data_IF_262546077505
#
_entry.id   IF_262546077505
#
_cell.length_a   1.000
_cell.length_b   1.000
_cell.length_c   1.000
_cell.angle_alpha   90.00
_cell.angle_beta   90.00
_cell.angle_gamma   90.00
#
_symmetry.space_group_name_H-M   'P 1'
#
loop_
_entity.id
_entity.type
_entity.pdbx_description
1 polymer ?
#
# COMPACT_ATOMS: atom_id res chain seq x y z
N UNK A 1 17.12 -6.71 1.95
CA UNK A 1 16.04 -6.68 1.46
C UNK A 1 15.00 -6.27 1.83
N UNK A 2 13.94 -5.57 1.88
CA UNK A 2 12.78 -5.18 2.46
C UNK A 2 11.76 -6.14 2.10
N UNK A 3 11.03 -6.35 2.66
CA UNK A 3 9.49 -7.28 2.23
C UNK A 3 8.47 -6.65 3.23
N UNK A 4 6.87 -6.84 2.60
CA UNK A 4 5.75 -6.76 3.52
C UNK A 4 4.80 -6.55 2.88
N UNK A 5 3.75 -7.30 3.55
CA UNK A 5 2.23 -6.69 3.24
C UNK A 5 1.35 -6.01 3.76
N UNK A 6 0.26 -4.83 3.20
CA UNK A 6 -0.69 -4.33 2.93
C UNK A 6 -0.09 -3.05 3.53
N UNK A 7 0.13 -2.59 5.08
CA UNK A 7 0.29 -1.65 5.87
C UNK A 7 2.13 -1.41 6.03
N UNK A 8 2.66 -3.37 6.09
CA UNK A 8 3.90 -3.54 6.44
C UNK A 8 4.68 -3.06 4.75
N UNK A 9 3.75 -3.38 3.73
CA UNK A 9 4.17 -2.92 2.23
C UNK A 9 4.61 -1.55 2.16
N UNK A 10 3.30 -0.91 3.18
CA UNK A 10 3.30 0.56 2.86
C UNK A 10 4.64 0.92 3.62
N UNK A 11 5.25 0.44 4.66
CA UNK A 11 6.19 0.68 5.44
C UNK A 11 7.32 0.29 5.03
N UNK A 12 8.06 -0.72 4.33
CA UNK A 12 8.93 -1.11 3.48
C UNK A 12 8.85 0.04 2.18
N UNK A 13 7.68 0.58 1.70
CA UNK A 13 8.38 1.32 0.24
C UNK A 13 8.56 2.81 0.84
N UNK A 14 7.46 3.23 2.07
CA UNK A 14 7.65 4.23 2.95
C UNK A 14 9.35 4.95 3.59
N UNK A 15 9.81 3.86 4.34
CA UNK A 15 10.99 3.56 4.70
C UNK A 15 12.12 3.52 3.89
N UNK A 16 12.15 2.63 2.35
CA UNK A 16 12.88 3.25 1.36
C UNK A 16 13.04 4.70 0.65
N UNK A 17 12.03 5.15 0.52
CA UNK A 17 12.05 6.84 0.20
C UNK A 17 12.45 7.39 1.44
N UNK A 18 12.74 6.99 2.54
CA UNK A 18 12.78 7.94 3.89
C UNK A 18 14.53 8.14 3.29
N UNK A 19 14.77 6.47 3.60
CA UNK A 19 16.73 6.46 3.26
C UNK A 19 16.66 7.40 1.67
N UNK A 20 16.62 6.92 1.05
CA UNK A 20 16.31 8.21 -0.82
C UNK A 20 16.77 9.62 0.04
N UNK A 21 15.49 9.97 0.14
CA UNK A 21 15.23 11.26 1.08
C UNK A 21 16.54 11.87 1.39
N UNK A 22 17.15 11.21 2.51
CA UNK A 22 18.68 11.38 3.42
C UNK A 22 20.07 10.73 2.49
N UNK A 23 19.88 10.55 0.99
CA UNK A 23 20.91 9.85 0.87
C UNK A 23 21.80 8.91 1.12
N UNK A 24 21.24 8.01 2.16
CA UNK A 24 21.45 6.79 2.97
C UNK A 24 21.39 5.28 2.31
N UNK A 25 22.55 4.72 1.87
CA UNK A 25 22.53 3.39 1.71
C UNK A 25 20.92 2.90 2.01
N UNK A 26 20.72 1.95 0.30
CA UNK A 26 19.43 1.73 -0.01
C UNK A 26 19.20 0.15 -0.03
N UNK A 27 18.02 -0.34 0.46
CA UNK A 27 17.98 -1.87 0.69
C UNK A 27 18.24 -2.53 -1.17
N UNK A 28 18.56 -3.07 -1.42
CA UNK A 28 19.37 -4.28 -2.51
C UNK A 28 17.75 -4.56 -3.14
N UNK A 29 16.65 -4.63 -2.52
CA UNK A 29 15.83 -5.49 -3.01
C UNK A 29 14.42 -4.43 -2.28
N UNK A 30 12.90 -4.64 -2.73
CA UNK A 30 11.91 -4.54 -2.02
C UNK A 30 10.99 -5.66 -2.59
N UNK A 31 10.18 -6.27 -1.60
CA UNK A 31 8.47 -7.08 -2.21
C UNK A 31 7.61 -6.65 -1.51
N UNK A 32 6.78 -5.79 -2.35
CA UNK A 32 5.89 -5.55 -1.64
C UNK A 32 4.46 -6.00 -1.93
N UNK A 33 3.62 -6.63 -0.79
CA UNK A 33 2.13 -7.55 -1.16
C UNK A 33 1.42 -6.59 -0.80
N UNK A 34 0.49 -6.21 -1.98
CA UNK A 34 -1.20 -5.70 -1.62
C UNK A 34 -0.90 -4.04 -1.08
N UNK A 35 0.00 -3.43 -1.24
CA UNK A 35 0.86 -2.31 -0.51
C UNK A 35 -0.71 -1.36 -0.30
N UNK A 36 -0.52 -0.69 0.85
CA UNK A 36 -1.62 0.81 0.95
C UNK A 36 -0.50 1.79 0.06
N UNK A 37 -1.18 2.59 -0.35
CA UNK A 37 -0.27 3.29 -1.24
C UNK A 37 -0.80 4.84 -1.61
N UNK A 38 -2.37 4.74 -0.94
CA UNK A 38 -2.91 6.02 -1.34
C UNK A 38 -3.74 6.39 -0.47
N UNK A 39 -3.96 7.67 0.55
CA UNK A 39 -5.36 7.63 1.17
C UNK A 39 -6.19 8.23 0.75
N UNK A 40 -6.32 9.06 -0.61
CA UNK A 40 -7.32 9.20 -1.07
C UNK A 40 -8.05 8.33 -0.96
N UNK A 41 -8.16 6.69 -1.45
CA UNK A 41 -9.19 5.57 -1.82
C UNK A 41 -10.34 6.11 -2.95
N UNK A 42 -9.67 7.53 -3.72
CA UNK A 42 -10.65 7.91 -5.22
C UNK A 42 -10.41 6.77 -6.66
N UNK A 43 -10.43 5.50 -5.86
CA UNK A 43 -9.84 4.53 -7.53
C UNK A 43 -10.89 3.68 -7.31
N UNK A 44 -10.94 2.95 -8.96
CA UNK A 44 -12.57 1.86 -8.89
C UNK A 44 -12.55 1.00 -8.15
N UNK A 45 -11.10 0.61 -7.95
CA UNK A 45 -11.11 -0.84 -7.12
C UNK A 45 -11.60 -0.32 -6.07
N UNK A 46 -11.71 0.95 -5.23
CA UNK A 46 -12.07 1.02 -3.95
C UNK A 46 -13.45 1.23 -4.16
N UNK A 47 -14.28 1.14 -4.85
CA UNK A 47 -15.77 1.50 -5.28
C UNK A 47 -16.43 0.16 -6.06
N UNK A 48 -15.58 -0.79 -6.44
CA UNK A 48 -16.08 -1.72 -6.52
C UNK A 48 -16.18 -3.34 -5.84
N UNK A 49 -14.71 -2.86 -4.99
CA UNK A 49 -14.59 -3.95 -3.93
C UNK A 49 -14.92 -3.18 -2.77
N UNK A 50 -15.61 -2.01 -2.20
CA UNK A 50 -15.88 -0.85 -1.19
C UNK A 50 -16.64 -2.09 -0.20
N UNK A 51 -17.72 -2.97 -0.38
CA UNK A 51 -18.13 -3.43 0.91
C UNK A 51 -18.47 -4.98 0.62
N UNK A 52 -19.05 -6.04 1.44
CA UNK A 52 -19.03 -7.62 1.60
C UNK A 52 -17.74 -8.14 1.05
N UNK A 53 -16.52 -7.54 1.49
CA UNK A 53 -15.09 -8.64 1.61
C UNK A 53 -14.38 -7.84 2.74
N UNK A 54 -13.59 -8.80 3.37
CA UNK A 54 -12.83 -8.68 4.23
C UNK A 54 -12.46 -7.59 4.65
N UNK A 55 -11.79 -6.66 3.88
CA UNK A 55 -11.48 -5.01 3.96
C UNK A 55 -12.42 -4.51 3.24
N UNK A 56 -13.00 -3.19 3.71
CA UNK A 56 -13.56 -2.82 3.56
C UNK A 56 -13.51 -1.32 3.13
N UNK A 57 -14.05 -0.58 2.12
CA UNK A 57 -13.69 0.74 2.24
C UNK A 57 -13.54 1.84 3.15
N UNK A 58 -14.55 1.48 4.11
CA UNK A 58 -14.77 2.14 5.26
C UNK A 58 -13.75 1.48 6.60
N UNK A 59 -13.33 0.48 6.81
CA UNK A 59 -12.26 -0.13 7.26
C UNK A 59 -10.45 0.33 6.60
N UNK A 60 -10.73 0.91 5.60
CA UNK A 60 -9.63 1.25 4.79
C UNK A 60 -9.24 2.88 5.21
N UNK A 61 -10.53 3.30 5.46
CA UNK A 61 -10.87 5.35 5.34
C UNK A 61 -10.23 5.02 7.05
N UNK A 62 -10.65 4.46 7.51
CA UNK A 62 -10.50 4.17 9.32
C UNK A 62 -8.94 3.81 9.78
N UNK A 63 -8.16 2.85 9.09
CA UNK A 63 -6.69 2.51 9.09
C UNK A 63 -6.04 4.03 8.92
N UNK A 64 -6.20 4.56 7.17
CA UNK A 64 -5.60 5.54 7.09
C UNK A 64 -5.61 6.71 7.44
N UNK A 65 -6.86 6.98 8.79
CA UNK A 65 -7.15 7.85 9.95
C UNK A 65 -6.19 7.62 11.28
N UNK A 66 -5.83 6.11 11.42
CA UNK A 66 -4.95 6.07 12.25
C UNK A 66 -3.78 6.58 12.24
N UNK A 67 -3.47 6.21 10.65
CA UNK A 67 -2.38 6.39 10.88
C UNK A 67 -1.72 7.89 10.22
N UNK A 68 -2.79 8.54 10.07
CA UNK A 68 -2.11 10.30 9.76
C UNK A 68 -2.76 10.93 10.78
N UNK A 69 -1.11 11.52 11.50
CA UNK A 69 -0.96 12.32 12.04
C UNK A 69 -1.71 13.94 11.96
N UNK A 70 -1.29 14.21 10.80
CA UNK A 70 -2.18 15.83 10.45
C UNK A 70 -2.67 15.74 8.92
N UNK A 71 -2.86 16.41 8.57
CA UNK A 71 -3.41 16.70 7.29
C UNK A 71 -1.99 16.72 5.66
N UNK A 72 -1.34 17.14 6.41
CA UNK A 72 -0.28 17.91 5.72
C UNK A 72 0.74 16.01 5.21
N UNK A 73 0.56 15.24 6.24
CA UNK A 73 1.32 14.10 5.89
C UNK A 73 0.44 13.64 4.47
N UNK A 74 -0.68 13.90 3.88
CA UNK A 74 -1.18 14.04 2.22
C UNK A 74 -0.11 14.43 1.38
N UNK A 75 0.83 15.19 1.50
CA UNK A 75 1.67 15.56 0.81
C UNK A 75 2.87 14.92 0.59
N UNK A 76 3.01 14.06 1.98
CA UNK A 76 4.36 13.53 1.95
C UNK A 76 4.60 12.21 1.71
N UNK A 77 6.03 12.19 0.55
CA UNK A 77 5.79 11.06 -0.62
C UNK A 77 6.27 10.17 0.54
N UNK A 78 6.57 9.88 1.54
CA UNK A 78 6.90 8.50 2.99
C UNK A 78 5.21 8.10 3.69
N UNK A 79 4.33 9.12 3.67
CA UNK A 79 2.51 8.41 4.03
C UNK A 79 1.78 8.64 2.51
N UNK A 80 2.09 9.62 1.53
CA UNK A 80 1.29 8.95 0.27
C UNK A 80 2.07 8.45 -0.24
N UNK A 81 2.34 7.41 -0.94
CA UNK A 81 3.25 6.68 -2.15
C UNK A 81 3.31 7.47 -3.09
N UNK A 82 2.27 7.54 -4.21
CA UNK A 82 1.89 8.01 -4.96
C UNK A 82 2.87 9.44 -5.63
N UNK A 83 2.94 9.78 -4.38
CA UNK A 83 4.04 11.43 -4.15
C UNK A 83 5.23 11.41 -4.47
N UNK A 84 6.04 9.99 -4.65
CA UNK A 84 7.18 9.64 -4.82
C UNK A 84 7.93 10.18 -5.79
N UNK A 85 9.04 10.78 -6.21
CA UNK A 85 9.39 10.97 -7.12
C UNK A 85 9.94 10.05 -8.03
N UNK A 86 9.35 10.26 -9.81
CA UNK A 86 9.90 9.49 -10.15
C UNK A 86 11.10 9.87 -10.64
N UNK A 87 12.12 9.21 -10.10
CA UNK A 87 13.87 9.25 -10.22
C UNK A 87 13.62 8.37 -11.51
N UNK A 88 14.64 8.59 -12.92
CA UNK A 88 14.77 8.20 -13.72
C UNK A 88 15.59 7.41 -13.11
N UNK A 89 16.18 7.12 -12.43
CA UNK A 89 17.97 6.24 -11.45
C UNK A 89 16.44 5.59 -10.29
N UNK A 90 16.14 5.24 -9.84
CA UNK A 90 15.59 4.47 -8.86
C UNK A 90 16.49 2.98 -8.85
N UNK A 91 17.38 3.03 -8.09
CA UNK A 91 17.81 1.50 -7.95
C UNK A 91 17.72 0.59 -7.83
N UNK A 92 16.36 0.58 -7.20
CA UNK A 92 16.06 -0.38 -5.67
C UNK A 92 15.12 -1.59 -7.10
N UNK A 93 15.54 -2.76 -7.09
CA UNK A 93 14.73 -4.23 -7.57
C UNK A 93 13.52 -3.91 -6.73
N UNK A 94 12.26 -4.04 -7.40
CA UNK A 94 10.98 -3.67 -6.78
C UNK A 94 10.19 -4.76 -7.25
N UNK A 95 9.76 -5.84 -6.39
CA UNK A 95 8.56 -6.67 -6.74
C UNK A 95 7.09 -5.90 -6.34
N UNK A 96 5.96 -5.86 -6.83
CA UNK A 96 4.76 -5.50 -6.41
C UNK A 96 4.07 -6.97 -6.97
N UNK A 97 3.22 -7.43 -5.73
CA UNK A 97 2.09 -8.35 -5.82
C UNK A 97 0.46 -8.21 -5.66
N UNK A 98 -0.15 -7.55 -6.56
CA UNK A 98 -1.40 -7.38 -6.36
C UNK A 98 -2.62 -8.29 -5.81
N UNK A 99 -3.28 -8.26 -5.38
CA UNK A 99 -4.46 -9.06 -4.92
C UNK A 99 -5.87 -9.29 -5.91
N UNK A 100 -5.40 -10.11 -7.20
CA UNK A 100 -6.53 -10.23 -8.11
C UNK A 100 -7.35 -11.43 -7.51
N UNK A 101 -6.33 -12.56 -6.96
CA UNK A 101 -6.19 -14.44 -7.04
C UNK A 101 -7.30 -14.21 -5.36
N UNK A 102 -6.66 -13.31 -4.30
CA UNK A 102 -8.09 -13.66 -3.03
C UNK A 102 -9.14 -13.54 -2.76
N UNK A 103 -9.55 -12.59 -3.61
CA UNK A 103 -11.01 -12.19 -3.74
C UNK A 103 -11.71 -13.16 -4.55
N UNK A 104 -10.56 -13.76 -5.54
CA UNK A 104 -11.73 -15.03 -5.74
C UNK A 104 -11.67 -16.07 -4.57
N UNK A 105 -11.04 -16.48 -4.03
CA UNK A 105 -10.60 -17.68 -3.01
C UNK A 105 -11.65 -17.45 -2.02
N UNK A 106 -11.70 -15.88 -1.62
CA UNK A 106 -12.18 -15.57 -0.10
C UNK A 106 -13.59 -15.53 -0.83
N UNK A 107 -14.56 -14.86 -1.59
CA UNK A 107 -16.19 -15.05 -2.42
C UNK A 107 -16.49 -16.57 -2.74
N UNK A 108 -15.49 -17.93 -2.61
CA UNK A 108 -16.11 -19.06 -2.58
C UNK A 108 -15.86 -19.66 -1.39
N UNK A 109 -15.18 -19.20 -0.48
CA UNK A 109 -15.27 -19.82 1.39
C UNK A 109 -16.55 -19.41 2.13
N UNK A 110 -16.74 -17.78 1.61
CA UNK A 110 -18.17 -17.20 2.08
C UNK A 110 -19.00 -18.11 1.23
N UNK A 111 -19.65 -18.26 0.40
CA UNK A 111 -20.36 -18.78 -0.41
C UNK A 111 -20.49 -20.34 -0.54
N UNK A 112 -19.86 -21.23 0.29
CA UNK A 112 -19.71 -22.17 0.62
C UNK A 112 -20.36 -22.54 1.97
N UNK A 113 -20.53 -21.76 3.01
CA UNK A 113 -20.17 -21.30 4.47
C UNK A 113 -22.24 -21.24 4.77
N UNK A 114 -23.23 -21.28 3.54
CA UNK A 114 -24.68 -20.97 3.73
C UNK A 114 -25.05 -22.29 2.92
#
# INVERSE_FOLDING_TARGET
MLCGDSAGGHLAASLTNHLDGMEKELPYSQILIYPMTCPSLEFESMELFKENYLLTKASMDWFWKQLRANQENNQDPRFNLLKQRNKTNFQIKTLVLLLDLILYVMKEKIMLSI
#
